data_IF_210642428013
#
_entry.id   IF_210642428013
#
_cell.length_a   1.000
_cell.length_b   1.000
_cell.length_c   1.000
_cell.angle_alpha   90.00
_cell.angle_beta   90.00
_cell.angle_gamma   90.00
#
_symmetry.space_group_name_H-M   'P 1'
#
loop_
_entity.id
_entity.type
_entity.pdbx_description
1 polymer ?
#
# COMPACT_ATOMS: atom_id res chain seq x y z
N UNK A 1 -13.03 6.17 5.15
CA UNK A 1 -12.44 6.02 4.10
C UNK A 1 -11.60 5.01 3.59
N UNK A 2 -11.77 3.94 2.83
CA UNK A 2 -11.36 3.00 2.29
C UNK A 2 -11.00 3.09 0.79
N UNK A 3 -9.21 3.53 0.77
CA UNK A 3 -8.88 3.77 -0.57
C UNK A 3 -7.64 2.55 -0.66
N UNK A 4 -7.44 2.41 -2.26
CA UNK A 4 -6.49 1.04 -2.85
C UNK A 4 -4.66 2.06 -2.24
N UNK A 5 -4.90 3.45 -2.89
CA UNK A 5 -3.66 4.41 -2.49
C UNK A 5 -3.99 5.56 -2.32
N UNK A 6 -3.22 6.42 -1.72
CA UNK A 6 -3.66 7.60 -0.54
C UNK A 6 -2.49 8.45 -0.80
N UNK A 7 -3.13 9.90 -1.26
CA UNK A 7 -2.18 10.61 -0.70
C UNK A 7 -1.47 11.32 0.12
N UNK A 8 -0.48 11.62 0.91
CA UNK A 8 -0.16 11.91 2.48
C UNK A 8 0.72 13.03 2.15
N UNK A 9 0.44 13.63 3.54
CA UNK A 9 1.35 14.68 3.98
C UNK A 9 1.63 14.79 5.44
N UNK A 10 2.94 15.02 5.88
CA UNK A 10 3.39 14.56 7.31
C UNK A 10 2.52 15.62 8.30
N UNK A 11 1.40 15.14 9.31
CA UNK A 11 0.60 16.27 9.79
C UNK A 11 1.34 16.86 11.02
N UNK A 12 1.36 17.93 11.23
CA UNK A 12 1.62 18.72 12.89
C UNK A 12 0.79 17.92 13.79
N UNK A 13 1.15 18.18 15.14
CA UNK A 13 -0.06 17.75 15.99
C UNK A 13 -1.44 18.36 16.06
N UNK A 14 -2.20 17.71 16.29
CA UNK A 14 -3.79 18.25 16.19
C UNK A 14 -4.22 18.73 14.57
N UNK A 15 -3.61 18.28 13.71
CA UNK A 15 -3.78 18.60 12.19
C UNK A 15 -4.54 17.53 11.46
N UNK A 16 -5.58 17.65 10.90
CA UNK A 16 -6.20 17.08 10.51
C UNK A 16 -5.44 16.30 8.81
N UNK A 17 -5.50 15.48 8.49
CA UNK A 17 -4.60 14.81 7.12
C UNK A 17 -5.01 16.00 6.02
N UNK A 18 -6.67 16.02 5.80
CA UNK A 18 -6.94 16.97 4.48
C UNK A 18 -6.32 18.28 4.65
N UNK A 19 -6.69 18.45 5.83
CA UNK A 19 -5.92 20.00 6.00
C UNK A 19 -4.57 20.23 5.88
N UNK A 20 -3.51 19.32 6.21
CA UNK A 20 -1.74 19.03 5.77
C UNK A 20 -2.22 19.22 3.90
N UNK A 21 -2.73 18.35 3.62
CA UNK A 21 -2.92 17.90 2.25
C UNK A 21 -3.29 19.36 1.38
N UNK A 22 -4.49 19.77 1.27
CA UNK A 22 -4.72 21.06 1.02
C UNK A 22 -3.55 22.18 0.99
N UNK A 23 -3.23 22.91 1.93
CA UNK A 23 -2.63 23.48 2.82
C UNK A 23 -0.95 23.25 1.89
N UNK A 24 -0.44 22.13 2.17
CA UNK A 24 0.81 21.96 1.93
C UNK A 24 1.13 20.45 0.30
N UNK A 25 -0.02 20.25 -0.14
CA UNK A 25 0.15 19.62 -1.37
C UNK A 25 0.59 18.17 -1.13
N UNK A 26 0.52 17.17 -1.83
CA UNK A 26 1.04 15.54 -1.55
C UNK A 26 2.43 16.08 -1.74
N UNK A 27 3.10 14.96 -0.64
CA UNK A 27 4.65 14.22 0.02
C UNK A 27 4.84 13.48 -0.29
N UNK A 28 3.84 12.31 0.10
CA UNK A 28 3.91 10.93 -0.57
C UNK A 28 2.95 10.06 -0.83
N UNK A 29 2.96 8.56 -1.56
CA UNK A 29 1.44 8.43 -1.57
C UNK A 29 1.82 6.96 -0.83
N UNK A 30 0.60 6.65 -0.04
CA UNK A 30 0.76 5.11 0.44
C UNK A 30 -0.15 4.06 -0.28
N UNK A 31 0.46 3.24 -0.74
CA UNK A 31 0.35 2.26 -1.74
C UNK A 31 -0.44 0.86 -0.19
N UNK A 32 -1.76 0.38 -0.24
CA UNK A 32 -2.64 -0.29 0.35
C UNK A 32 -2.99 -1.21 -0.15
N UNK A 33 -2.22 -1.70 -0.86
CA UNK A 33 -3.51 -3.00 -1.72
C UNK A 33 -2.48 -4.47 -1.61
N UNK A 34 -1.58 -4.36 -1.17
CA UNK A 34 -0.16 -5.48 -0.46
C UNK A 34 -0.79 -6.26 0.56
N UNK A 35 -1.18 -7.70 0.47
CA UNK A 35 -1.46 -8.56 0.87
C UNK A 35 0.51 -8.84 1.83
N UNK A 36 -0.07 -9.66 2.94
CA UNK A 36 1.18 -10.32 3.49
C UNK A 36 2.02 -11.45 2.84
N UNK A 37 2.98 -11.18 2.39
CA UNK A 37 3.58 -12.63 1.80
C UNK A 37 3.95 -13.82 3.05
N UNK A 38 3.26 -14.65 3.32
CA UNK A 38 3.77 -15.85 3.53
C UNK A 38 4.69 -16.27 3.30
N UNK A 39 5.37 -15.96 2.69
CA UNK A 39 6.83 -17.22 2.34
C UNK A 39 7.84 -16.30 2.49
N UNK A 40 7.36 -14.96 3.40
CA UNK A 40 8.72 -13.84 3.51
C UNK A 40 8.18 -13.41 4.98
N UNK A 41 9.27 -13.68 6.10
CA UNK A 41 9.52 -13.75 7.54
C UNK A 41 8.92 -12.14 8.16
N UNK A 42 9.35 -11.47 7.04
CA UNK A 42 8.71 -9.87 7.52
C UNK A 42 7.53 -9.71 6.52
N UNK A 43 6.98 -10.06 5.60
CA UNK A 43 5.65 -10.44 4.95
C UNK A 43 5.60 -9.40 3.31
N UNK A 44 6.94 -9.10 3.35
CA UNK A 44 7.42 -8.65 1.74
C UNK A 44 8.52 -8.93 1.40
N UNK A 45 8.94 -9.23 0.32
CA UNK A 45 9.47 -9.09 -0.52
C UNK A 45 10.63 -8.56 -1.14
N UNK A 46 11.90 -8.12 -1.03
CA UNK A 46 12.90 -6.85 -1.85
C UNK A 46 12.44 -7.00 -2.89
N UNK A 47 12.26 -7.83 -3.61
CA UNK A 47 11.66 -7.69 -5.16
C UNK A 47 11.06 -7.31 -5.21
N UNK A 48 9.57 -7.66 -4.86
CA UNK A 48 8.64 -6.97 -4.60
C UNK A 48 8.78 -5.14 -4.22
N UNK A 49 9.31 -4.90 -3.80
CA UNK A 49 9.46 -3.72 -3.17
C UNK A 49 10.27 -3.04 -4.46
N UNK A 50 11.19 -3.14 -5.13
CA UNK A 50 11.88 -3.26 -6.43
C UNK A 50 10.33 -3.06 -7.53
N UNK A 51 9.85 -3.52 -7.85
CA UNK A 51 8.86 -3.84 -8.60
C UNK A 51 8.23 -2.79 -8.31
N UNK A 52 7.35 -2.65 -6.70
CA UNK A 52 6.92 -1.51 -6.42
C UNK A 52 7.45 0.12 -7.51
N UNK A 53 8.71 0.17 -7.17
CA UNK A 53 9.38 1.26 -7.03
C UNK A 53 8.86 1.52 -8.98
N UNK A 54 9.59 0.59 -9.74
CA UNK A 54 9.42 1.01 -11.01
C UNK A 54 8.06 1.01 -11.37
N UNK A 55 7.22 0.02 -10.91
CA UNK A 55 5.37 0.81 -11.17
C UNK A 55 4.98 1.91 -10.87
N UNK A 56 5.25 2.57 -9.68
CA UNK A 56 5.12 3.53 -9.15
C UNK A 56 5.80 4.90 -10.12
N UNK A 57 6.60 5.18 -10.81
CA UNK A 57 7.69 5.75 -11.58
C UNK A 57 6.86 5.24 -12.90
N UNK A 58 6.13 4.65 -13.09
CA UNK A 58 5.74 3.80 -14.68
C UNK A 58 4.26 4.88 -14.39
N UNK A 59 3.63 4.86 -13.24
CA UNK A 59 2.82 5.81 -13.04
C UNK A 59 2.49 7.07 -12.95
N UNK A 60 3.74 7.69 -12.56
CA UNK A 60 4.56 8.69 -12.45
C UNK A 60 3.91 9.69 -14.19
N UNK A 61 5.30 8.46 -15.09
CA UNK A 61 5.46 8.50 -16.18
C UNK A 61 4.20 8.67 -17.54
N UNK A 62 3.62 8.29 -17.38
CA UNK A 62 2.72 7.54 -17.79
C UNK A 62 1.46 8.85 -18.41
N UNK A 63 0.49 8.93 -19.99
CA UNK A 63 -0.20 9.79 -19.62
C UNK A 63 -1.45 9.57 -18.13
N UNK A 64 -1.98 10.72 -17.77
CA UNK A 64 -3.18 10.46 -16.76
C UNK A 64 -4.10 11.65 -17.11
N UNK A 65 -5.02 11.25 -17.83
CA UNK A 65 -6.20 11.95 -18.31
C UNK A 65 -6.81 12.13 -17.18
N UNK A 66 -7.54 12.60 -16.81
CA UNK A 66 -8.70 13.42 -15.51
C UNK A 66 -10.19 12.06 -15.71
N UNK A 67 -10.07 11.77 -14.47
CA UNK A 67 -10.99 10.57 -14.68
C UNK A 67 -12.37 10.83 -14.58
N UNK A 68 -12.58 9.59 -15.74
CA UNK A 68 -14.25 9.14 -15.79
C UNK A 68 -14.98 8.53 -15.02
N UNK A 69 -16.50 9.01 -15.31
CA UNK A 69 -17.40 8.03 -13.68
C UNK A 69 -17.25 7.01 -14.60
N UNK A 70 -16.93 6.24 -15.17
CA UNK A 70 -17.55 5.29 -16.65
C UNK A 70 -16.12 4.99 -16.08
N UNK A 71 -14.65 5.14 -16.49
CA UNK A 71 -13.91 4.58 -15.86
C UNK A 71 -13.31 4.26 -14.30
N UNK A 72 -13.86 5.09 -13.72
CA UNK A 72 -13.84 4.93 -12.44
C UNK A 72 -14.48 3.38 -11.69
N UNK A 73 -16.01 2.95 -12.36
CA UNK A 73 -16.44 1.94 -12.66
C UNK A 73 -15.53 0.73 -13.13
N UNK A 74 -15.14 0.96 -14.24
CA UNK A 74 -14.15 -0.23 -14.79
C UNK A 74 -13.19 -0.28 -14.00
N UNK A 75 -12.38 0.57 -13.55
CA UNK A 75 -11.08 0.15 -12.53
C UNK A 75 -11.40 -0.49 -11.53
N UNK A 76 -12.83 -0.23 -10.92
CA UNK A 76 -13.31 -0.90 -9.51
C UNK A 76 -13.68 -1.96 -10.03
N UNK A 77 -14.33 -2.51 -10.88
CA UNK A 77 -15.05 -3.74 -11.67
C UNK A 77 -13.56 -4.62 -12.01
N UNK A 78 -12.38 -4.46 -12.45
CA UNK A 78 -11.38 -4.93 -12.90
C UNK A 78 -10.46 -5.35 -11.54
N UNK A 79 -10.43 -4.31 -10.82
CA UNK A 79 -9.93 -4.73 -9.34
C UNK A 79 -10.79 -5.77 -8.31
N UNK A 80 -11.66 -6.00 -8.42
CA UNK A 80 -12.14 -6.86 -7.86
C UNK A 80 -12.42 -8.20 -8.70
N UNK A 81 -12.64 -8.18 -10.03
CA UNK A 81 -12.61 -9.39 -10.83
C UNK A 81 -11.14 -9.96 -10.82
N UNK A 82 -9.92 -9.04 -10.75
CA UNK A 82 -8.37 -9.39 -10.51
C UNK A 82 -8.37 -10.12 -9.29
N UNK A 83 -8.63 -9.58 -8.15
CA UNK A 83 -9.13 -10.25 -6.84
C UNK A 83 -9.64 -11.51 -6.83
N UNK A 84 -10.73 -11.88 -7.36
CA UNK A 84 -11.45 -12.77 -7.21
C UNK A 84 -11.40 -14.43 -7.94
N UNK A 85 -10.80 -13.42 -9.58
CA UNK A 85 -10.14 -14.59 -10.82
C UNK A 85 -9.09 -14.21 -11.67
N UNK A 86 -8.64 -13.65 -10.88
CA UNK A 86 -7.28 -13.15 -11.54
C UNK A 86 -5.90 -13.94 -12.00
N UNK A 87 -6.53 -15.32 -11.57
CA UNK A 87 -5.43 -16.76 -12.31
C UNK A 87 -6.24 -17.50 -13.13
N UNK A 88 -7.49 -17.05 -13.43
CA UNK A 88 -8.35 -17.45 -14.53
C UNK A 88 -8.42 -17.62 -15.93
N UNK A 89 -7.06 -18.68 -16.68
CA UNK A 89 -6.84 -18.57 -18.16
C UNK A 89 -8.09 -17.90 -19.09
N UNK A 90 -6.98 -16.54 -19.59
CA UNK A 90 -8.01 -15.81 -20.58
C UNK A 90 -9.18 -15.15 -19.94
N UNK A 91 -9.45 -14.79 -18.64
CA UNK A 91 -10.31 -13.88 -17.92
C UNK A 91 -9.69 -12.55 -18.49
N UNK A 92 -10.75 -11.37 -19.23
CA UNK A 92 -11.22 -10.52 -19.83
C UNK A 92 -11.11 -9.41 -18.88
N UNK A 93 -10.79 -8.17 -18.69
CA UNK A 93 -11.44 -6.66 -18.19
C UNK A 93 -11.76 -5.56 -18.88
N UNK A 94 -12.31 -4.52 -18.46
CA UNK A 94 -12.72 -4.02 -19.42
C UNK A 94 -11.80 -2.52 -19.26
N UNK A 95 -11.63 -1.59 -20.49
CA UNK A 95 -10.71 -0.92 -20.45
C UNK A 95 -11.49 0.20 -22.06
N UNK A 96 -11.76 1.63 -21.70
CA UNK A 96 -12.80 2.03 -22.37
C UNK A 96 -14.09 1.41 -22.82
N UNK A 97 -14.83 0.76 -22.31
CA UNK A 97 -15.58 0.38 -22.76
C UNK A 97 -15.53 -1.15 -23.62
N UNK A 98 -13.99 -1.40 -23.43
CA UNK A 98 -14.13 -2.79 -24.49
C UNK A 98 -13.63 -3.87 -24.07
N UNK A 99 -13.50 -5.31 -23.91
CA UNK A 99 -13.05 -6.06 -23.05
C UNK A 99 -11.72 -6.12 -23.72
N UNK A 100 -10.41 -6.23 -22.63
CA UNK A 100 -9.21 -6.81 -23.01
C UNK A 100 -9.00 -8.24 -21.96
N UNK A 101 -8.06 -8.79 -22.77
CA UNK A 101 -7.17 -9.89 -21.60
C UNK A 101 -6.32 -9.22 -20.63
N UNK A 102 -6.36 -9.76 -19.52
CA UNK A 102 -5.82 -9.14 -18.16
C UNK A 102 -3.92 -9.70 -18.26
N UNK A 103 -3.91 -10.71 -19.03
CA UNK A 103 -2.63 -11.12 -19.28
C UNK A 103 -1.68 -10.52 -20.22
N UNK A 104 -2.76 -9.89 -21.31
CA UNK A 104 -2.00 -9.02 -22.30
C UNK A 104 -1.74 -7.77 -21.79
N UNK A 105 -2.97 -7.00 -21.41
CA UNK A 105 -3.25 -5.95 -20.81
C UNK A 105 -2.19 -5.70 -19.51
N UNK A 106 -1.53 -6.43 -19.45
CA UNK A 106 -0.48 -6.64 -17.70
C UNK A 106 0.46 -6.82 -18.70
N UNK A 107 0.90 -7.66 -19.86
CA UNK A 107 1.79 -7.62 -20.03
C UNK A 107 2.54 -6.50 -21.13
N UNK A 108 1.12 -5.73 -21.68
CA UNK A 108 1.93 -4.49 -22.22
C UNK A 108 2.28 -3.26 -21.06
N UNK A 109 1.45 -2.89 -20.10
CA UNK A 109 2.28 -2.29 -18.86
C UNK A 109 3.66 -2.99 -18.45
N UNK A 110 3.99 -4.51 -18.08
CA UNK A 110 5.34 -4.58 -17.71
C UNK A 110 6.02 -4.40 -18.57
N UNK A 111 6.38 -4.09 -20.02
CA UNK A 111 6.60 -3.72 -21.14
C UNK A 111 7.32 -2.34 -21.27
N UNK A 112 6.02 -1.56 -20.79
CA UNK A 112 6.34 -0.07 -20.90
C UNK A 112 6.96 0.16 -19.23
N UNK A 113 7.05 -0.76 -18.39
CA UNK A 113 8.41 -0.60 -17.30
C UNK A 113 9.67 -1.11 -17.23
N UNK A 114 10.03 -1.41 -18.51
CA UNK A 114 11.21 -2.07 -18.50
C UNK A 114 12.27 -0.94 -18.86
N UNK A 115 12.17 0.74 -19.80
CA UNK A 115 13.08 1.81 -20.01
C UNK A 115 13.20 2.14 -18.29
N UNK A 116 12.29 1.90 -17.23
CA UNK A 116 12.45 3.20 -16.18
C UNK A 116 13.57 1.67 -14.73
N UNK A 117 13.09 0.37 -15.29
CA UNK A 117 13.79 -0.91 -14.51
C UNK A 117 15.23 -0.35 -15.02
N UNK A 118 15.49 -0.85 -16.20
CA UNK A 118 17.28 0.00 -16.45
C UNK A 118 17.50 1.13 -16.33
N UNK A 119 17.44 2.51 -16.26
CA UNK A 119 17.46 3.34 -15.42
C UNK A 119 17.75 3.67 -13.73
N UNK A 120 16.53 2.85 -13.25
CA UNK A 120 17.24 2.37 -11.99
C UNK A 120 17.86 1.82 -11.47
N UNK A 121 18.32 1.13 -12.54
CA UNK A 121 20.08 0.13 -12.26
C UNK A 121 21.08 1.04 -12.99
N UNK A 122 20.90 1.74 -14.03
CA UNK A 122 22.04 2.60 -14.01
C UNK A 122 22.40 3.65 -13.39
N UNK A 123 21.47 3.89 -12.62
CA UNK A 123 21.37 4.94 -11.36
C UNK A 123 21.84 4.40 -9.84
N UNK A 124 21.58 3.29 -9.84
CA UNK A 124 22.72 2.52 -8.51
C UNK A 124 23.34 1.34 -8.52
N UNK A 125 23.55 1.29 -9.62
CA UNK A 125 24.03 -0.06 -10.31
C UNK A 125 23.69 -1.22 -9.65
N UNK A 126 24.02 -2.15 -10.62
CA UNK A 126 23.60 -3.43 -10.88
C UNK A 126 22.31 -3.76 -11.58
N UNK A 127 21.51 -4.87 -11.39
CA UNK A 127 20.44 -5.52 -12.38
C UNK A 127 19.37 -6.22 -11.59
N UNK A 128 19.16 -5.35 -10.50
CA UNK A 128 18.46 -6.44 -9.55
C UNK A 128 16.72 -5.57 -9.88
N UNK A 129 16.57 -4.09 -10.53
CA UNK A 129 15.09 -3.56 -10.97
C UNK A 129 14.70 -4.49 -12.17
N UNK A 130 15.76 -4.50 -13.04
CA UNK A 130 15.46 -5.56 -14.17
C UNK A 130 15.36 -7.09 -13.92
N UNK A 131 16.11 -7.83 -12.84
CA UNK A 131 15.48 -8.55 -12.63
C UNK A 131 14.33 -9.14 -11.69
N UNK A 132 13.45 -7.77 -10.82
CA UNK A 132 12.33 -7.60 -10.71
C UNK A 132 10.81 -7.78 -11.62
N UNK A 133 11.09 -7.07 -12.57
CA UNK A 133 10.52 -6.82 -13.78
C UNK A 133 10.39 -8.18 -14.49
N UNK A 134 11.73 -9.21 -15.08
CA UNK A 134 11.75 -10.41 -15.52
C UNK A 134 11.04 -11.35 -14.56
N UNK A 135 11.19 -11.39 -13.07
CA UNK A 135 10.12 -12.04 -12.35
C UNK A 135 8.97 -11.69 -12.91
N UNK A 136 7.99 -10.48 -12.58
CA UNK A 136 6.84 -10.00 -12.79
C UNK A 136 6.13 -10.79 -13.49
N UNK A 137 6.69 -10.75 -15.23
CA UNK A 137 6.73 -10.70 -15.98
C UNK A 137 6.54 -12.21 -16.36
N UNK A 138 7.45 -13.00 -16.10
CA UNK A 138 7.51 -14.34 -15.59
C UNK A 138 6.54 -14.98 -14.91
N UNK A 139 5.74 -14.14 -13.78
CA UNK A 139 4.94 -14.42 -12.78
C UNK A 139 3.36 -14.41 -14.22
N UNK A 140 3.36 -13.31 -14.60
CA UNK A 140 2.30 -13.08 -15.20
C UNK A 140 1.79 -14.08 -16.18
N UNK A 141 3.22 -14.71 -17.13
CA UNK A 141 3.01 -15.90 -17.61
C UNK A 141 2.44 -17.18 -17.11
N UNK A 142 2.73 -17.13 -16.05
CA UNK A 142 2.91 -18.37 -14.96
C UNK A 142 1.97 -18.43 -14.02
N UNK A 143 0.60 -18.17 -13.77
CA UNK A 143 -0.43 -17.58 -12.66
C UNK A 143 -0.41 -18.96 -11.71
N UNK A 144 -0.43 -19.59 -12.05
CA UNK A 144 0.28 -20.88 -11.07
C UNK A 144 1.86 -20.93 -9.90
N UNK A 145 2.36 -19.92 -10.34
CA UNK A 145 3.46 -19.29 -9.74
C UNK A 145 3.53 -18.58 -8.92
N UNK A 146 2.13 -17.90 -8.80
CA UNK A 146 1.81 -16.42 -8.16
C UNK A 146 1.47 -17.32 -6.90
N UNK A 147 1.77 -15.96 -5.56
CA UNK A 147 2.17 -16.46 -4.10
C UNK A 147 0.71 -17.06 -3.74
N UNK A 148 -0.89 -16.40 -3.96
CA UNK A 148 -2.32 -17.49 -4.35
C UNK A 148 -2.16 -18.55 -4.73
N UNK A 149 -1.75 -18.77 -5.81
CA UNK A 149 -1.51 -20.41 -6.04
C UNK A 149 -0.65 -21.21 -5.76
N UNK A 150 -0.04 -20.70 -4.98
CA UNK A 150 1.57 -21.23 -3.87
C UNK A 150 0.82 -21.37 -3.00
N UNK A 151 -0.07 -20.99 -2.07
CA UNK A 151 -0.72 -20.86 -0.99
C UNK A 151 -1.52 -22.11 -0.85
N UNK A 152 -2.55 -22.05 -2.25
CA UNK A 152 -3.78 -23.24 -1.83
C UNK A 152 -2.81 -24.15 -2.42
N UNK A 153 -1.51 -24.70 -3.34
CA UNK A 153 -0.78 -25.51 -3.57
C UNK A 153 -0.04 -26.40 -1.64
N UNK A 154 0.36 -25.47 -1.28
CA UNK A 154 1.32 -25.83 -0.04
C UNK A 154 -0.36 -25.98 0.77
N UNK A 155 -1.11 -26.03 1.35
CA UNK A 155 -2.33 -26.05 1.99
C UNK A 155 -2.84 -27.72 1.58
N UNK A 156 -3.10 -27.56 0.18
CA UNK A 156 -3.41 -29.10 -0.50
C UNK A 156 -2.56 -29.98 -0.09
N UNK A 157 -0.54 -30.14 -0.35
CA UNK A 157 0.42 -31.00 -0.41
C UNK A 157 0.31 -31.18 1.20
N UNK A 158 0.19 -30.57 1.81
CA UNK A 158 0.85 -30.34 3.21
C UNK A 158 0.09 -30.32 4.77
N UNK A 159 -1.48 -29.43 4.41
CA UNK A 159 -2.33 -29.12 5.91
C UNK A 159 -3.37 -29.82 5.29
N UNK A 160 -3.47 -30.85 5.16
CA UNK A 160 -5.11 -31.24 4.82
C UNK A 160 -6.30 -30.38 4.19
N UNK A 161 -5.94 -29.28 3.16
CA UNK A 161 -6.19 -27.88 2.44
C UNK A 161 -6.77 -26.82 4.28
N UNK A 162 -6.23 -26.84 5.11
CA UNK A 162 -6.78 -26.16 6.51
C UNK A 162 -6.13 -25.08 5.79
N UNK A 163 -6.52 -24.02 6.50
CA UNK A 163 -5.88 -22.80 6.32
C UNK A 163 -5.21 -21.95 7.42
N UNK A 164 -6.11 -22.41 8.53
CA UNK A 164 -5.46 -22.47 9.93
C UNK A 164 -4.22 -23.32 10.06
N UNK A 165 -4.69 -24.52 9.57
CA UNK A 165 -3.21 -24.80 9.93
C UNK A 165 -2.06 -24.95 9.02
N UNK A 166 -2.07 -24.07 8.10
CA UNK A 166 -1.17 -23.78 6.73
C UNK A 166 -0.82 -22.79 7.36
N UNK A 167 -1.42 -21.31 7.55
CA UNK A 167 -1.19 -20.00 8.49
C UNK A 167 -0.35 -19.96 9.94
N UNK A 168 -0.68 -21.26 10.60
CA UNK A 168 -0.04 -21.45 12.14
C UNK A 168 1.29 -22.10 11.57
N UNK A 169 1.63 -22.80 11.38
CA UNK A 169 3.01 -23.58 10.71
C UNK A 169 3.61 -22.88 10.39
N UNK A 170 3.43 -21.71 9.24
CA UNK A 170 4.18 -20.57 8.45
C UNK A 170 4.50 -19.23 10.15
N UNK A 171 3.28 -19.24 10.45
CA UNK A 171 3.88 -18.35 11.58
C UNK A 171 4.56 -18.83 12.91
N UNK A 172 4.43 -20.50 13.41
CA UNK A 172 5.77 -20.73 13.93
C UNK A 172 7.08 -21.02 13.46
N UNK A 173 7.02 -21.41 12.08
CA UNK A 173 8.15 -20.69 11.39
C UNK A 173 9.48 -19.80 11.45
N UNK A 174 8.18 -18.18 10.94
CA UNK A 174 8.46 -16.84 11.14
C UNK A 174 9.23 -16.74 12.31
N UNK A 175 8.14 -17.18 13.67
CA UNK A 175 9.03 -16.88 14.88
C UNK A 175 10.56 -17.13 15.37
N UNK A 176 10.53 -18.91 14.95
CA UNK A 176 11.73 -19.18 14.88
C UNK A 176 12.81 -18.78 14.37
N UNK A 177 12.43 -18.64 13.03
CA UNK A 177 13.70 -17.66 12.38
C UNK A 177 13.68 -16.28 12.81
N UNK A 178 12.73 -15.52 13.49
CA UNK A 178 13.04 -14.03 13.56
C UNK A 178 14.01 -14.72 15.61
N UNK A 179 13.38 -15.48 16.30
CA UNK A 179 14.22 -15.49 17.26
C UNK A 179 15.50 -16.58 17.37
N UNK A 180 15.74 -16.70 16.28
CA UNK A 180 17.38 -17.15 15.86
C UNK A 180 18.52 -16.03 15.35
N UNK A 181 17.59 -15.26 15.32
CA UNK A 181 18.75 -14.10 14.78
C UNK A 181 19.16 -13.46 15.72
N UNK A 182 20.63 -13.32 15.64
CA UNK A 182 21.62 -12.38 16.10
C UNK A 182 20.93 -11.23 16.97
N UNK A 183 20.68 -11.38 18.60
CA UNK A 183 20.50 -10.25 19.01
C UNK A 183 21.18 -9.66 19.75
N UNK A 184 22.01 -8.61 19.28
CA UNK A 184 23.19 -7.60 20.72
C UNK A 184 22.66 -7.08 21.67
N UNK A 185 23.65 -6.76 22.41
CA UNK A 185 23.17 -5.87 23.82
C UNK A 185 23.11 -4.62 23.52
N UNK A 186 23.79 -4.18 22.14
CA UNK A 186 23.36 -2.54 21.69
C UNK A 186 21.73 -2.31 21.30
N UNK A 187 21.30 -3.35 20.59
CA UNK A 187 19.83 -3.31 19.87
C UNK A 187 19.29 -3.70 21.15
N UNK A 188 19.35 -4.55 21.95
CA UNK A 188 18.34 -4.74 23.68
C UNK A 188 18.34 -3.44 24.04
N UNK A 189 19.78 -2.50 24.67
CA UNK A 189 19.65 -1.22 25.50
C UNK A 189 18.70 0.12 23.88
N UNK A 190 19.00 -0.38 22.93
CA UNK A 190 18.73 0.74 22.06
C UNK A 190 16.69 0.43 22.18
N UNK A 191 16.39 -0.93 22.17
CA UNK A 191 14.72 -0.89 21.93
C UNK A 191 14.43 -0.50 23.82
N UNK A 192 14.80 -0.65 24.67
CA UNK A 192 14.74 -0.25 26.27
C UNK A 192 14.67 1.45 25.95
N UNK A 193 15.97 1.93 25.92
CA UNK A 193 15.80 3.54 25.73
C UNK A 193 14.49 3.97 24.89
N UNK A 194 14.54 2.92 23.95
CA UNK A 194 12.77 3.92 22.70
C UNK A 194 11.83 3.71 23.35
N UNK A 195 11.69 2.42 24.52
CA UNK A 195 10.41 1.89 25.32
C UNK A 195 10.20 3.20 26.37
N UNK A 196 10.97 3.59 27.18
CA UNK A 196 11.63 4.62 28.30
C UNK A 196 10.98 6.00 27.87
N UNK A 197 11.45 6.25 26.68
CA UNK A 197 11.61 7.35 25.91
C UNK A 197 10.13 7.31 25.64
N UNK A 198 9.31 6.52 24.52
CA UNK A 198 7.81 6.69 24.48
C UNK A 198 6.88 6.54 25.90
N UNK A 199 7.12 5.76 26.78
CA UNK A 199 6.44 6.31 28.47
C UNK A 199 6.41 7.45 28.29
N UNK A 200 7.94 8.15 28.98
CA UNK A 200 7.84 9.86 28.96
C UNK A 200 7.17 10.30 28.70
N UNK A 201 7.21 10.28 26.80
CA UNK A 201 6.69 11.29 26.11
C UNK A 201 5.16 10.82 26.06
N UNK A 202 4.15 9.66 26.57
CA UNK A 202 3.33 9.63 26.52
C UNK A 202 2.69 10.50 27.91
N UNK A 203 3.59 10.00 28.86
CA UNK A 203 3.12 10.85 30.38
C UNK A 203 2.88 12.53 30.47
N UNK A 204 3.93 13.00 29.28
CA UNK A 204 4.32 14.45 28.62
C UNK A 204 3.25 15.01 27.99
N UNK A 205 2.49 14.18 27.36
CA UNK A 205 1.24 14.79 26.71
C UNK A 205 0.03 14.61 27.09
N UNK A 206 -0.15 13.72 27.87
CA UNK A 206 -1.10 13.55 29.56
C UNK A 206 -1.29 14.73 30.35
N UNK A 207 0.27 14.73 30.94
CA UNK A 207 -0.08 15.80 31.88
C UNK A 207 -0.11 17.16 31.32
N UNK A 208 0.24 17.47 29.86
CA UNK A 208 0.31 18.64 29.07
C UNK A 208 -0.88 19.27 28.67
N UNK A 209 -2.13 18.05 28.69
CA UNK A 209 -3.50 18.36 28.23
C UNK A 209 -4.28 19.04 29.36
N UNK A 210 -4.36 20.42 28.71
CA UNK A 210 -5.56 21.24 29.18
C UNK A 210 -6.66 21.60 29.15
N UNK A 211 -7.49 20.99 28.22
CA UNK A 211 -8.40 20.67 27.79
C UNK A 211 -9.33 19.21 27.62
N UNK A 212 -10.59 18.98 27.99
CA UNK A 212 -11.28 18.31 27.68
C UNK A 212 -11.85 17.59 26.75
N UNK A 213 -11.78 16.25 26.98
CA UNK A 213 -11.54 15.45 25.53
C UNK A 213 -12.66 16.08 24.75
N UNK A 214 -13.84 15.75 25.46
CA UNK A 214 -15.30 15.99 24.03
C UNK A 214 -14.77 17.49 23.73
N UNK A 215 -14.71 18.42 24.31
CA UNK A 215 -13.99 19.90 23.69
C UNK A 215 -13.00 19.55 22.39
N UNK A 216 -11.64 18.87 23.23
CA UNK A 216 -10.78 18.89 21.73
C UNK A 216 -11.32 17.65 20.71
N UNK A 217 -12.38 17.10 20.76
CA UNK A 217 -13.33 16.23 19.74
C UNK A 217 -13.94 17.06 18.85
N UNK A 218 -14.83 18.33 19.36
CA UNK A 218 -15.51 18.67 18.84
C UNK A 218 -14.87 19.96 17.82
N UNK A 219 -13.69 20.20 18.31
CA UNK A 219 -13.01 21.21 17.90
C UNK A 219 -11.87 20.28 16.85
N UNK A 220 -11.42 19.17 16.84
CA UNK A 220 -10.33 18.51 16.00
C UNK A 220 -11.14 18.14 15.09
N UNK A 221 -12.37 17.63 14.97
CA UNK A 221 -13.42 17.48 13.91
C UNK A 221 -14.19 19.06 13.28
N UNK A 222 -14.47 20.12 13.57
CA UNK A 222 -14.85 21.20 13.88
C UNK A 222 -14.40 21.67 12.39
N UNK A 223 -15.36 21.75 11.09
CA UNK A 223 -14.87 22.75 9.95
C UNK A 223 -14.49 24.15 10.02
N UNK A 224 -14.71 24.66 11.31
CA UNK A 224 -13.90 26.04 11.45
C UNK A 224 -12.38 26.21 11.86
N UNK A 225 -11.84 25.19 11.81
CA UNK A 225 -10.38 24.71 12.03
C UNK A 225 -9.80 23.51 10.72
N UNK A 226 -10.70 23.39 9.57
CA UNK A 226 -10.10 24.05 8.17
C UNK A 226 -9.68 24.81 7.65
N UNK A 227 -9.55 26.22 8.48
CA UNK A 227 -9.20 27.43 7.62
C UNK A 227 -10.10 27.78 6.08
N UNK A 228 -11.34 27.16 6.08
CA UNK A 228 -12.26 27.02 5.16
C UNK A 228 -12.36 29.05 4.97
N UNK A 229 -12.17 29.26 4.89
CA UNK A 229 -12.70 30.90 4.34
C UNK A 229 -14.75 30.57 4.10
N UNK A 230 -15.24 31.25 4.98
CA UNK A 230 -16.78 31.52 4.61
C UNK A 230 -16.78 31.64 3.37
N UNK A 231 -17.56 31.10 2.58
CA UNK A 231 -18.63 31.02 1.23
C UNK A 231 -18.95 32.31 1.66
N UNK A 232 -18.79 33.16 0.47
CA UNK A 232 -19.11 35.01 0.16
C UNK A 232 -20.47 34.17 -0.25
N UNK A 233 -21.31 34.87 0.40
CA UNK A 233 -22.55 34.36 0.37
C UNK A 233 -24.00 33.85 1.13
N UNK A 234 -23.31 34.47 2.39
CA UNK A 234 -24.51 34.64 2.97
C UNK A 234 -25.78 36.23 2.50
N UNK A 235 -26.69 35.94 1.62
CA UNK A 235 -27.08 36.90 1.58
C UNK A 235 -28.30 36.41 2.10
N UNK A 236 -28.65 36.72 2.90
CA UNK A 236 -30.15 36.66 3.66
C UNK A 236 -30.99 36.89 2.72
N UNK A 237 -31.89 35.47 2.46
CA UNK A 237 -33.25 36.10 2.23
C UNK A 237 -34.29 36.24 3.43
N UNK A 238 -34.52 37.35 3.37
CA UNK A 238 -35.73 37.94 3.89
C UNK A 238 -36.90 37.18 3.55
N UNK A 239 -37.73 36.49 3.66
CA UNK A 239 -39.12 36.19 3.54
C UNK A 239 -39.09 35.03 2.59
#
# INVERSE_FOLDING_TARGET
>A
FYGTIRPKRVIFPGERPLHALRERGVEYVEVRLMDLDPFEPVGIRAQTMRFLDIFLLHCLLADSPPDSRDEIGEIAHNQHLTAARGREPGLSLQRGGRPVKLVEWGGEILEQCRPIAAALDAAQGGDLHVQALDAALAALAAPDTLPSARVLAQMAAAHDNSFTAFTRARSEAVRDALLALPWSAERQQAFEAATATSVEEQRRIEAADTMPFEQYREQYVSPARLGLRPLRGDVALAI
#
